data_IF_242188314700
#
_entry.id   IF_242188314700
#
_cell.length_a   1.000
_cell.length_b   1.000
_cell.length_c   1.000
_cell.angle_alpha   90.00
_cell.angle_beta   90.00
_cell.angle_gamma   90.00
#
_symmetry.space_group_name_H-M   'P 1'
#
loop_
_entity.id
_entity.type
_entity.pdbx_description
1 polymer ?
#
# COMPACT_ATOMS: atom_id res chain seq x y z
N UNK A 1 -17.51 19.17 -17.47
CA UNK A 1 -17.61 18.15 -18.27
C UNK A 1 -17.87 17.24 -16.92
N UNK A 2 -18.35 16.31 -17.49
CA UNK A 2 -18.75 14.81 -16.46
C UNK A 2 -17.63 14.27 -16.34
N UNK A 3 -16.95 14.18 -15.03
CA UNK A 3 -15.41 13.37 -14.81
C UNK A 3 -15.87 12.17 -14.97
N UNK A 4 -15.39 11.04 -15.33
CA UNK A 4 -15.26 9.79 -15.42
C UNK A 4 -14.98 9.30 -14.30
N UNK A 5 -15.42 7.80 -14.42
CA UNK A 5 -15.45 7.42 -12.66
C UNK A 5 -14.07 7.32 -12.31
N UNK A 6 -13.33 7.08 -13.44
CA UNK A 6 -11.80 7.13 -12.91
C UNK A 6 -11.16 8.63 -12.68
N UNK A 7 -11.71 9.77 -12.80
CA UNK A 7 -11.23 11.10 -12.57
C UNK A 7 -12.26 11.55 -11.06
N UNK A 8 -13.25 10.55 -10.91
CA UNK A 8 -14.22 10.64 -9.25
C UNK A 8 -13.38 9.74 -8.22
N UNK A 9 -12.66 8.82 -8.80
CA UNK A 9 -11.64 7.94 -7.80
C UNK A 9 -10.54 9.02 -7.60
N UNK A 10 -9.77 9.72 -8.84
CA UNK A 10 -8.20 10.21 -8.57
C UNK A 10 -9.08 11.75 -8.01
N UNK A 11 -10.22 12.57 -7.97
CA UNK A 11 -10.52 13.22 -6.86
C UNK A 11 -11.01 12.66 -5.55
N UNK A 12 -11.16 11.69 -5.17
CA UNK A 12 -10.84 11.16 -3.86
C UNK A 12 -9.53 10.93 -3.54
N UNK A 13 -8.48 10.49 -4.25
CA UNK A 13 -7.41 10.49 -4.10
C UNK A 13 -6.66 11.62 -3.55
N UNK A 14 -7.26 12.50 -4.46
CA UNK A 14 -6.85 14.16 -3.82
C UNK A 14 -7.10 14.65 -2.21
N UNK A 15 -8.00 13.91 -2.27
CA UNK A 15 -9.06 14.57 -1.06
C UNK A 15 -8.25 14.30 0.49
N UNK A 16 -7.50 13.17 -0.19
CA UNK A 16 -6.32 12.37 1.01
C UNK A 16 -5.11 13.25 0.71
N UNK A 17 -4.56 13.83 2.55
CA UNK A 17 -3.69 14.80 2.53
C UNK A 17 -2.36 14.07 2.46
N UNK A 18 -1.47 14.40 2.06
CA UNK A 18 0.34 14.58 2.48
C UNK A 18 0.85 14.41 4.07
N UNK A 19 0.85 13.42 4.43
CA UNK A 19 0.92 12.97 6.00
C UNK A 19 0.02 11.86 6.44
N UNK A 20 -1.21 11.68 5.35
CA UNK A 20 -1.88 10.50 5.82
C UNK A 20 -1.49 9.29 5.34
N UNK A 21 -1.77 8.55 6.44
CA UNK A 21 -1.76 6.88 6.63
C UNK A 21 -2.87 6.18 5.97
N UNK A 22 -3.54 5.80 4.56
CA UNK A 22 -4.48 4.89 4.34
C UNK A 22 -4.55 3.64 4.25
N UNK A 23 -5.58 2.91 5.34
CA UNK A 23 -5.09 1.60 5.19
C UNK A 23 -6.19 1.04 4.36
N UNK A 24 -5.87 0.10 2.96
CA UNK A 24 -6.68 -0.66 2.36
C UNK A 24 -6.66 -1.99 2.92
N UNK A 25 -8.17 -2.71 3.27
CA UNK A 25 -8.31 -3.75 3.34
C UNK A 25 -9.13 -4.63 2.43
N UNK A 26 -8.55 -5.54 1.63
CA UNK A 26 -8.75 -6.39 0.62
C UNK A 26 -8.85 -8.06 0.69
N UNK A 27 -9.45 -9.15 0.12
CA UNK A 27 -9.11 -10.11 0.18
C UNK A 27 -8.82 -11.29 -0.91
N UNK A 28 -8.46 -11.98 -1.08
CA UNK A 28 -8.29 -13.05 -2.31
C UNK A 28 -9.04 -14.42 -1.88
N UNK A 29 -9.11 -14.51 -2.85
CA UNK A 29 -8.19 -15.13 -4.16
C UNK A 29 -8.86 -14.12 -5.99
N UNK A 30 -8.59 -13.00 -5.79
CA UNK A 30 -8.75 -11.82 -6.87
C UNK A 30 -7.72 -10.91 -7.16
N UNK A 31 -7.58 -10.52 -7.86
CA UNK A 31 -6.77 -9.19 -8.48
C UNK A 31 -7.37 -7.90 -8.32
N UNK A 32 -7.94 -7.64 -6.82
CA UNK A 32 -7.57 -6.33 -5.86
C UNK A 32 -6.68 -5.60 -5.91
N UNK A 33 -5.75 -6.23 -5.28
CA UNK A 33 -4.33 -6.10 -4.87
C UNK A 33 -3.93 -5.59 -6.38
N UNK A 34 -3.72 -6.19 -7.20
CA UNK A 34 -3.11 -5.82 -8.54
C UNK A 34 -3.85 -4.35 -9.44
N UNK A 35 -4.86 -4.54 -9.44
CA UNK A 35 -5.80 -3.55 -9.54
C UNK A 35 -5.81 -1.83 -9.12
N UNK A 36 -5.51 -2.25 -8.02
CA UNK A 36 -5.49 -0.83 -6.68
C UNK A 36 -4.02 -0.53 -6.95
N UNK A 37 -3.06 -1.20 -6.78
CA UNK A 37 -1.45 -0.88 -6.64
C UNK A 37 -1.36 -0.09 -8.57
N UNK A 38 -1.90 -0.71 -9.40
CA UNK A 38 -2.17 -0.20 -10.89
C UNK A 38 -2.65 1.37 -10.69
N UNK A 39 -3.97 1.21 -10.14
CA UNK A 39 -4.56 2.82 -10.04
C UNK A 39 -3.82 3.51 -9.34
N UNK A 40 -3.34 3.22 -8.17
CA UNK A 40 -2.38 4.14 -7.24
C UNK A 40 -1.07 4.90 -8.22
N UNK A 41 -0.27 4.13 -9.21
CA UNK A 41 0.66 4.16 -10.03
C UNK A 41 0.52 5.44 -11.39
N UNK A 42 -0.98 4.97 -11.76
CA UNK A 42 -1.58 5.71 -12.53
C UNK A 42 -1.87 7.23 -11.81
N UNK A 43 -2.53 7.51 -10.85
CA UNK A 43 -2.52 8.42 -10.32
C UNK A 43 -1.70 9.02 -9.94
N UNK A 44 0.05 8.44 -9.38
CA UNK A 44 0.78 8.54 -8.95
C UNK A 44 1.44 9.64 -10.72
N UNK A 45 1.65 9.21 -11.67
CA UNK A 45 1.95 9.72 -13.10
C UNK A 45 1.22 10.54 -13.29
N UNK A 46 -0.52 10.64 -13.36
CA UNK A 46 -0.89 11.73 -13.61
C UNK A 46 -0.65 13.37 -12.81
N UNK A 47 -0.36 13.12 -11.95
CA UNK A 47 0.34 14.27 -10.97
C UNK A 47 1.27 14.20 -10.74
N UNK A 48 2.26 13.79 -11.40
CA UNK A 48 3.71 13.76 -11.54
C UNK A 48 4.40 13.96 -9.96
N UNK A 49 3.60 12.56 -9.04
CA UNK A 49 4.30 12.09 -7.80
C UNK A 49 5.36 11.43 -8.22
N UNK A 50 6.58 11.00 -7.56
CA UNK A 50 7.28 10.15 -7.58
C UNK A 50 6.36 8.78 -6.55
N UNK A 51 6.57 7.57 -7.03
CA UNK A 51 6.06 6.45 -7.13
C UNK A 51 6.82 5.10 -6.07
N UNK A 52 6.94 5.18 -4.71
CA UNK A 52 7.53 4.53 -3.92
C UNK A 52 6.94 3.25 -3.41
N UNK A 53 7.39 2.04 -3.65
CA UNK A 53 6.68 0.60 -3.05
C UNK A 53 7.65 0.33 -2.25
N UNK A 54 7.38 0.16 -0.53
CA UNK A 54 7.59 -0.82 0.47
C UNK A 54 7.34 -2.62 -0.43
N UNK A 55 8.26 -3.19 -0.99
CA UNK A 55 7.71 -4.43 -1.28
C UNK A 55 8.24 -5.42 -0.40
N UNK A 56 7.27 -6.29 0.16
CA UNK A 56 7.58 -7.46 1.24
C UNK A 56 7.27 -8.63 0.36
N UNK A 57 8.39 -9.61 0.95
CA UNK A 57 8.36 -10.77 0.20
C UNK A 57 8.16 -10.85 -1.72
N UNK A 58 8.30 -10.09 -2.53
CA UNK A 58 8.54 -10.23 -3.72
C UNK A 58 6.76 -9.86 -4.56
N UNK A 59 6.28 -9.36 -3.22
CA UNK A 59 4.61 -9.38 -3.46
C UNK A 59 4.40 -8.12 -5.03
N UNK A 60 5.46 -7.49 -5.70
CA UNK A 60 5.64 -6.65 -6.69
C UNK A 60 5.69 -7.33 -7.75
N UNK A 61 6.68 -8.29 -7.83
CA UNK A 61 6.62 -9.13 -8.62
C UNK A 61 5.60 -10.45 -8.98
N UNK A 62 4.75 -10.57 -8.21
CA UNK A 62 3.47 -11.48 -8.49
C UNK A 62 2.62 -10.65 -9.52
N UNK A 63 1.96 -9.30 -8.61
CA UNK A 63 1.66 -8.08 -9.30
C UNK A 63 2.16 -8.02 -10.61
N UNK A 64 3.24 -7.58 -11.26
CA UNK A 64 3.72 -6.89 -12.26
C UNK A 64 3.49 -8.61 -13.50
N UNK A 65 3.61 -9.56 -12.80
CA UNK A 65 3.53 -10.70 -13.82
C UNK A 65 1.77 -10.82 -13.87
N UNK A 66 0.90 -10.25 -12.97
CA UNK A 66 -0.32 -10.97 -13.40
C UNK A 66 -1.26 -9.52 -13.96
N UNK A 67 -0.28 -8.35 -14.32
CA UNK A 67 -0.82 -7.25 -14.93
C UNK A 67 -0.03 -7.35 -16.12
N UNK A 68 0.76 -8.25 -16.84
CA UNK A 68 1.46 -8.75 -18.16
C UNK A 68 0.63 -9.84 -18.63
N UNK A 69 0.13 -10.26 -17.56
CA UNK A 69 -1.74 -11.08 -18.48
C UNK A 69 -2.34 -10.51 -18.60
N UNK A 70 -2.80 -9.24 -18.10
CA UNK A 70 -3.37 -8.38 -18.84
C UNK A 70 -2.82 -7.29 -19.70
N UNK A 71 -1.88 -7.64 -20.02
CA UNK A 71 -1.30 -6.56 -20.96
C UNK A 71 -0.74 -5.31 -20.78
N UNK A 72 -0.57 -4.99 -19.73
CA UNK A 72 -0.18 -4.16 -19.12
C UNK A 72 1.40 -4.55 -19.14
N UNK A 73 2.40 -3.68 -19.61
CA UNK A 73 4.33 -4.13 -19.39
C UNK A 73 4.79 -2.57 -18.71
N UNK A 74 6.01 -2.66 -18.31
CA UNK A 74 6.88 -1.68 -17.67
C UNK A 74 5.73 -0.55 -16.91
N UNK A 75 5.29 -0.93 -16.11
CA UNK A 75 3.88 -0.22 -15.61
C UNK A 75 5.11 0.57 -14.41
N UNK A 76 6.36 -0.60 -13.73
CA UNK A 76 7.25 -0.17 -12.74
C UNK A 76 8.21 0.33 -12.90
N UNK A 77 8.37 0.35 -14.34
CA UNK A 77 9.65 0.48 -14.63
C UNK A 77 11.11 1.79 -13.66
N UNK A 78 10.12 2.70 -13.56
CA UNK A 78 10.80 3.82 -12.85
C UNK A 78 10.02 3.90 -11.56
N UNK A 79 9.51 2.89 -10.96
CA UNK A 79 9.04 2.95 -9.54
C UNK A 79 10.50 3.03 -8.45
N UNK A 80 10.26 3.66 -7.55
CA UNK A 80 11.15 3.18 -6.55
C UNK A 80 11.40 2.50 -5.33
N UNK A 81 11.78 1.41 -5.51
CA UNK A 81 11.61 0.32 -4.43
C UNK A 81 12.51 -0.15 -3.24
N UNK A 82 11.53 -0.31 -2.01
CA UNK A 82 12.56 -0.86 -1.10
C UNK A 82 12.01 -2.36 -0.72
N UNK A 83 13.15 -2.88 -0.85
CA UNK A 83 12.55 -4.34 -0.65
C UNK A 83 12.79 -5.28 0.77
N UNK A 84 12.04 -5.94 1.26
CA UNK A 84 11.72 -7.03 2.57
C UNK A 84 11.69 -8.14 2.11
N UNK A 85 13.17 -9.11 2.38
CA UNK A 85 13.05 -9.96 1.86
C UNK A 85 13.26 -10.22 0.42
N UNK A 86 12.61 -10.99 -0.04
CA UNK A 86 12.32 -11.74 -1.85
C UNK A 86 13.70 -11.80 -2.11
N UNK A 87 13.90 -11.97 -3.31
CA UNK A 87 14.99 -12.36 -4.52
C UNK A 87 14.96 -11.64 -6.10
N UNK A 88 13.64 -11.35 -6.34
CA UNK A 88 13.31 -10.98 -7.52
C UNK A 88 12.69 -9.48 -7.38
N UNK A 89 13.63 -8.68 -9.13
CA UNK A 89 13.43 -7.35 -8.81
C UNK A 89 12.68 -6.62 -9.74
N UNK A 90 11.65 -5.91 -9.81
CA UNK A 90 10.86 -4.75 -10.13
C UNK A 90 11.04 -3.60 -9.43
N UNK A 91 11.39 -2.64 -11.18
CA UNK A 91 11.40 -1.66 -10.77
C UNK A 91 12.52 -0.80 -9.90
N UNK A 92 12.86 0.30 -9.53
CA UNK A 92 14.40 0.73 -9.47
C UNK A 92 14.81 0.53 -7.74
N UNK A 93 15.01 -1.21 -7.61
CA UNK A 93 15.25 -1.64 -6.24
C UNK A 93 16.96 -0.55 -5.50
N UNK A 94 16.30 0.17 -4.61
CA UNK A 94 17.27 0.69 -4.02
C UNK A 94 18.31 0.38 -2.57
N UNK A 95 17.63 -0.54 -2.11
CA UNK A 95 18.37 -1.19 -0.98
C UNK A 95 17.16 -2.45 -0.80
N UNK A 96 17.61 -3.23 0.33
CA UNK A 96 16.71 -4.32 0.49
C UNK A 96 17.53 -4.84 2.08
N UNK A 97 16.39 -5.18 2.76
CA UNK A 97 16.47 -5.47 4.37
C UNK A 97 16.00 -6.97 4.49
N UNK A 98 16.71 -7.23 4.87
CA UNK A 98 16.76 -8.65 5.52
C UNK A 98 15.59 -9.05 6.43
N UNK A 99 14.78 -9.73 6.14
CA UNK A 99 13.79 -10.31 7.42
C UNK A 99 14.17 -10.81 8.47
N UNK A 100 13.95 -10.70 9.57
CA UNK A 100 14.45 -10.78 10.95
C UNK A 100 13.39 -11.19 12.04
N UNK A 101 13.42 -11.99 12.81
CA UNK A 101 12.58 -11.84 13.55
C UNK A 101 12.69 -10.93 14.63
N UNK A 102 13.48 -10.73 15.15
CA UNK A 102 13.69 -9.53 15.97
C UNK A 102 12.64 -8.46 15.70
N UNK A 103 12.07 -7.28 16.23
CA UNK A 103 11.33 -6.70 15.61
C UNK A 103 12.62 -5.44 15.63
N UNK A 104 13.55 -4.88 16.36
CA UNK A 104 14.27 -3.70 16.93
C UNK A 104 15.57 -3.95 15.35
N UNK A 105 16.00 -5.12 15.54
CA UNK A 105 16.85 -4.87 14.07
C UNK A 105 16.19 -5.20 13.07
N UNK A 106 15.25 -5.42 12.35
CA UNK A 106 14.68 -5.14 11.47
C UNK A 106 14.13 -3.95 11.28
N UNK A 107 13.43 -2.92 12.72
CA UNK A 107 13.83 -1.77 12.48
C UNK A 107 14.19 -0.76 12.68
N UNK A 108 15.86 -1.18 13.07
CA UNK A 108 17.10 -0.15 12.82
C UNK A 108 17.20 -0.25 11.32
N UNK A 109 17.56 -1.30 10.58
CA UNK A 109 17.97 -1.53 9.48
C UNK A 109 16.73 -1.02 8.22
N UNK A 110 15.77 -1.02 8.22
CA UNK A 110 14.54 0.11 7.63
C UNK A 110 14.87 1.12 7.92
N UNK A 111 14.67 2.09 8.84
CA UNK A 111 14.91 2.88 9.49
C UNK A 111 16.89 3.47 8.54
N UNK A 112 17.55 2.81 8.54
CA UNK A 112 18.81 2.83 7.91
C UNK A 112 18.38 2.99 6.09
N UNK A 113 17.62 1.91 5.81
CA UNK A 113 17.40 1.49 4.40
C UNK A 113 16.60 2.98 3.69
N UNK A 114 14.93 3.05 4.15
CA UNK A 114 14.08 4.18 4.05
C UNK A 114 14.94 5.72 3.60
N UNK A 115 16.01 5.98 5.04
CA UNK A 115 16.60 7.18 5.05
C UNK A 115 17.39 7.43 3.90
N UNK A 116 17.78 6.40 3.00
CA UNK A 116 18.66 5.91 1.75
C UNK A 116 17.68 6.38 0.49
N UNK A 117 16.65 5.29 0.79
CA UNK A 117 15.99 5.17 -0.60
C UNK A 117 14.74 6.08 -0.58
N UNK A 118 14.06 7.16 0.07
CA UNK A 118 13.22 8.26 0.15
C UNK A 118 14.29 9.78 0.32
N UNK A 119 15.75 9.57 0.52
CA UNK A 119 15.96 10.78 0.66
C UNK A 119 15.80 11.93 -0.38
N UNK A 120 15.50 12.70 -0.41
CA UNK A 120 15.32 14.19 -1.14
C UNK A 120 14.05 13.68 -1.87
N UNK A 121 12.90 12.60 -1.44
CA UNK A 121 11.56 12.66 -2.20
C UNK A 121 10.98 13.62 -1.24
N UNK A 122 9.65 14.21 -1.83
CA UNK A 122 8.66 14.97 -1.46
C UNK A 122 7.99 14.50 -2.19
N UNK A 123 6.48 14.96 -1.33
CA UNK A 123 5.24 14.74 -1.98
C UNK A 123 5.19 13.31 -2.92
N UNK A 124 5.50 11.74 -2.06
CA UNK A 124 5.56 10.50 -3.05
C UNK A 124 4.19 10.11 -2.73
N UNK A 125 3.88 9.10 -3.79
CA UNK A 125 2.75 8.00 -3.51
C UNK A 125 3.87 7.05 -2.88
N UNK A 126 3.22 6.67 -1.57
CA UNK A 126 4.19 5.50 -1.19
C UNK A 126 2.89 4.08 -1.06
N UNK A 127 3.64 3.00 -1.60
CA UNK A 127 2.52 1.47 -1.18
C UNK A 127 2.93 0.74 -0.24
N UNK A 128 2.70 0.70 0.12
CA UNK A 128 3.55 -0.52 0.96
C UNK A 128 2.34 -2.25 0.84
N UNK A 129 2.92 -2.83 0.53
CA UNK A 129 2.52 -4.22 0.20
C UNK A 129 3.44 -5.32 0.51
N UNK A 130 2.30 -6.65 0.78
CA UNK A 130 3.12 -7.73 1.57
C UNK A 130 3.27 -7.62 3.13
N UNK A 131 2.89 -6.46 3.87
CA UNK A 131 3.41 -6.67 4.98
C UNK A 131 2.66 -7.37 5.85
N UNK A 132 1.54 -8.22 6.06
CA UNK A 132 0.56 -8.41 6.37
C UNK A 132 1.36 -10.15 6.56
N UNK A 133 2.28 -10.47 5.95
CA UNK A 133 3.11 -11.45 5.61
C UNK A 133 4.32 -11.33 6.76
N UNK A 134 4.56 -10.15 7.09
CA UNK A 134 5.96 -9.96 7.66
C UNK A 134 5.54 -10.24 9.17
N UNK A 135 4.13 -10.10 9.62
CA UNK A 135 3.10 -10.38 10.72
C UNK A 135 3.11 -11.88 11.10
N UNK A 136 3.85 -12.47 9.82
CA UNK A 136 3.81 -14.19 10.51
C UNK A 136 4.99 -14.26 11.01
N UNK A 137 6.29 -13.56 11.55
CA UNK A 137 7.16 -14.19 12.18
C UNK A 137 7.23 -13.34 13.52
N UNK A 138 6.11 -12.76 13.84
CA UNK A 138 6.04 -11.76 14.58
C UNK A 138 5.55 -13.11 15.79
N UNK A 139 6.56 -13.44 17.05
CA UNK A 139 6.28 -14.51 17.90
C UNK A 139 5.94 -13.89 19.04
N UNK A 140 5.65 -12.73 19.59
CA UNK A 140 5.45 -12.22 20.50
C UNK A 140 4.67 -10.78 20.34
N UNK A 141 3.63 -10.49 21.52
CA UNK A 141 3.37 -8.97 21.77
C UNK A 141 4.32 -7.56 21.43
N UNK A 142 5.27 -8.06 22.35
CA UNK A 142 6.50 -7.24 22.25
C UNK A 142 6.36 -6.63 20.80
N UNK A 143 7.41 -7.44 20.32
CA UNK A 143 7.84 -7.60 18.89
C UNK A 143 6.97 -6.66 18.13
N UNK A 144 5.67 -7.29 17.91
CA UNK A 144 4.43 -6.66 17.65
C UNK A 144 4.13 -5.37 17.68
N UNK A 145 4.31 -4.79 19.08
CA UNK A 145 4.22 -3.29 19.53
C UNK A 145 5.33 -2.68 19.11
N UNK A 146 6.09 -3.33 18.66
CA UNK A 146 7.62 -2.32 18.24
C UNK A 146 7.29 -2.01 16.87
N UNK A 147 6.71 -2.82 16.42
CA UNK A 147 6.47 -2.55 14.72
C UNK A 147 5.12 -2.00 14.60
N UNK A 148 4.52 -2.14 15.72
CA UNK A 148 3.00 -1.00 14.98
C UNK A 148 3.34 0.18 15.30
N UNK A 149 4.23 0.99 16.95
CA UNK A 149 4.67 1.85 17.48
C UNK A 149 5.98 2.61 16.06
N UNK A 150 6.37 2.01 15.38
CA UNK A 150 6.95 2.29 14.14
C UNK A 150 6.46 3.04 12.86
N UNK A 151 5.21 1.95 12.72
CA UNK A 151 4.10 2.51 11.71
C UNK A 151 3.35 3.90 12.06
N UNK A 152 2.89 3.86 13.42
CA UNK A 152 2.64 4.87 14.28
C UNK A 152 3.29 6.20 13.85
N UNK A 153 4.33 6.49 13.94
CA UNK A 153 5.22 7.20 13.74
C UNK A 153 5.68 8.07 12.66
N UNK A 154 5.28 7.23 11.26
CA UNK A 154 4.78 7.57 10.41
C UNK A 154 3.31 8.39 9.59
N UNK A 155 2.43 8.38 10.68
CA UNK A 155 1.31 9.20 10.49
C UNK A 155 2.07 10.88 10.98
N UNK A 156 1.57 11.42 9.84
CA UNK A 156 1.67 13.20 9.50
C UNK A 156 2.60 13.39 9.18
N UNK A 157 3.90 12.25 8.46
CA UNK A 157 5.11 12.62 7.40
C UNK A 157 4.80 13.16 6.36
N UNK A 158 4.54 14.68 6.10
CA UNK A 158 3.70 15.29 5.17
C UNK A 158 4.79 14.86 3.37
N UNK A 159 5.79 14.12 3.99
CA UNK A 159 6.87 13.88 2.67
C UNK A 159 5.87 12.64 1.60
N UNK A 160 5.40 12.16 2.12
CA UNK A 160 3.86 11.21 1.50
C UNK A 160 3.23 10.94 1.83
N UNK A 161 2.06 10.19 0.69
CA UNK A 161 0.72 9.74 1.32
C UNK A 161 0.98 8.12 1.16
N UNK A 162 1.10 7.40 2.42
CA UNK A 162 1.04 6.20 1.84
C UNK A 162 -0.07 5.50 2.22
N UNK A 163 -0.39 4.35 1.39
CA UNK A 163 -0.90 3.62 1.32
C UNK A 163 -0.40 1.93 1.63
N UNK A 164 -1.49 1.26 3.00
CA UNK A 164 -0.93 0.15 3.06
C UNK A 164 -2.07 -0.70 2.78
N UNK A 165 -1.69 -1.56 2.16
CA UNK A 165 -3.13 -2.43 1.08
C UNK A 165 -2.63 -4.11 2.10
N UNK A 166 -3.54 -4.82 2.80
CA UNK A 166 -3.24 -5.95 3.33
C UNK A 166 -4.91 -6.70 2.84
N UNK A 167 -4.29 -7.77 2.54
CA UNK A 167 -4.97 -9.23 2.98
C UNK A 167 -5.93 -9.48 3.92
N UNK A 168 -7.32 -9.19 4.37
CA UNK A 168 -8.03 -9.26 5.39
C UNK A 168 -7.90 -11.30 5.63
N UNK A 169 -7.86 -11.75 4.58
CA UNK A 169 -7.65 -13.22 4.76
C UNK A 169 -6.69 -13.77 5.48
N UNK A 170 -5.48 -13.34 5.26
CA UNK A 170 -4.22 -13.86 5.57
C UNK A 170 -4.10 -12.95 7.11
N UNK A 171 -4.17 -12.10 6.83
CA UNK A 171 -4.19 -10.95 8.44
C UNK A 171 -4.79 -11.65 9.97
N UNK A 172 -6.06 -11.97 9.21
CA UNK A 172 -6.75 -12.94 10.62
C UNK A 172 -6.70 -14.60 11.07
N UNK A 173 -5.74 -14.89 10.01
CA UNK A 173 -4.97 -15.98 9.81
C UNK A 173 -3.63 -16.42 10.81
N UNK A 174 -3.13 -15.20 10.81
CA UNK A 174 -1.77 -15.16 11.33
C UNK A 174 -1.93 -15.01 13.08
N UNK A 175 -1.06 -15.13 13.66
CA UNK A 175 -1.41 -15.94 15.20
C UNK A 175 -1.64 -14.53 15.86
N UNK A 176 -1.23 -12.91 15.64
CA UNK A 176 -1.26 -12.00 15.75
C UNK A 176 -2.05 -11.48 14.84
N UNK A 177 -3.24 -11.38 14.84
CA UNK A 177 -4.03 -10.27 13.61
C UNK A 177 -3.33 -8.76 13.35
N UNK A 178 -3.11 -7.93 12.68
CA UNK A 178 -3.05 -6.66 13.20
C UNK A 178 -3.79 -5.50 12.69
N UNK A 179 -4.98 -5.74 12.17
CA UNK A 179 -5.70 -5.18 11.60
C UNK A 179 -6.45 -4.16 12.77
N UNK A 180 -6.84 -4.53 14.08
CA UNK A 180 -6.98 -3.95 14.67
C UNK A 180 -6.09 -2.30 15.05
N UNK A 181 -4.86 -2.72 15.29
CA UNK A 181 -4.02 -1.80 15.83
C UNK A 181 -3.97 -0.55 14.34
N UNK A 182 -3.63 -1.44 13.09
CA UNK A 182 -3.49 -0.61 12.00
C UNK A 182 -5.07 0.41 11.34
N UNK A 183 -6.28 -0.34 12.07
CA UNK A 183 -7.35 0.29 11.51
C UNK A 183 -7.17 1.47 12.53
N UNK A 184 -6.88 1.57 13.90
CA UNK A 184 -6.52 2.66 14.99
C UNK A 184 -5.90 3.59 14.41
N UNK A 185 -4.44 3.12 13.89
CA UNK A 185 -3.48 3.88 12.80
C UNK A 185 -4.00 4.87 11.86
N UNK A 186 -4.68 4.31 11.03
CA UNK A 186 -5.01 4.53 10.06
C UNK A 186 -5.51 6.64 9.99
N UNK A 187 -5.44 7.24 9.19
CA UNK A 187 -6.30 8.18 8.71
C UNK A 187 -7.51 8.04 8.24
N UNK A 188 -7.38 7.70 7.49
CA UNK A 188 -8.39 6.82 6.49
C UNK A 188 -8.56 5.33 6.35
N UNK A 189 -9.54 4.42 6.36
CA UNK A 189 -9.52 2.76 5.80
C UNK A 189 -10.73 3.35 4.70
N UNK A 190 -9.76 2.07 3.89
CA UNK A 190 -10.85 1.93 2.49
C UNK A 190 -10.86 0.39 2.55
N UNK A 191 -12.18 -0.72 2.99
CA UNK A 191 -12.96 -1.62 2.26
C UNK A 191 -13.16 -1.80 1.26
N UNK A 192 -12.28 -2.55 0.36
CA UNK A 192 -12.06 -2.93 -1.06
C UNK A 192 -12.37 -4.30 -1.55
N UNK A 193 -13.31 -4.16 -2.63
CA UNK A 193 -13.61 -5.43 -3.58
C UNK A 193 -13.82 -4.93 -5.50
N UNK A 194 -13.73 -6.44 -5.11
CA UNK A 194 -13.86 -6.83 -6.83
C UNK A 194 -14.97 -7.16 -7.29
N UNK A 195 -15.91 -6.70 -7.80
CA UNK A 195 -17.38 -7.39 -8.30
C UNK A 195 -17.15 -7.34 -9.92
N UNK A 196 -17.46 -8.44 -10.39
CA UNK A 196 -17.19 -8.46 -11.71
C UNK A 196 -16.45 -8.09 -12.25
N UNK A 197 -15.99 -7.50 -12.50
CA UNK A 197 -15.32 -5.96 -13.30
C UNK A 197 -14.95 -4.63 -12.71
N UNK A 198 -15.57 -4.35 -11.74
CA UNK A 198 -15.76 -3.20 -10.97
C UNK A 198 -14.78 -3.37 -9.62
N UNK A 199 -14.16 -2.19 -9.48
CA UNK A 199 -13.15 -2.38 -8.22
C UNK A 199 -13.72 -1.29 -7.24
N UNK A 200 -14.53 -1.58 -6.07
CA UNK A 200 -15.37 -0.66 -5.32
C UNK A 200 -14.65 -0.94 -3.83
N UNK A 201 -14.63 0.74 -3.97
CA UNK A 201 -13.79 1.12 -2.52
C UNK A 201 -14.78 1.60 -1.66
N UNK A 202 -15.06 1.01 -0.49
CA UNK A 202 -16.23 1.68 0.31
C UNK A 202 -15.19 2.25 1.87
N UNK A 203 -15.51 3.73 2.15
CA UNK A 203 -14.52 4.36 3.18
C UNK A 203 -15.27 4.19 4.28
N UNK A 204 -14.72 3.57 5.38
CA UNK A 204 -14.94 3.28 6.98
C UNK A 204 -14.64 3.91 7.55
N UNK A 205 -13.30 4.89 7.56
CA UNK A 205 -12.81 5.98 8.37
C UNK A 205 -11.86 6.79 7.39
N UNK A 206 -12.61 8.34 7.94
CA UNK A 206 -11.74 9.49 6.98
C UNK A 206 -11.41 10.75 7.84
N UNK A 207 -10.79 11.37 7.63
CA UNK A 207 -10.76 12.73 8.52
C UNK A 207 -12.08 13.83 7.74
N UNK A 208 -12.21 13.32 6.34
CA UNK A 208 -14.00 14.17 6.35
C UNK A 208 -14.40 13.24 6.34
N UNK A 209 -15.57 13.63 7.67
CA UNK A 209 -16.66 12.97 8.26
C UNK A 209 -17.81 12.81 6.88
N UNK A 210 -17.78 13.57 5.83
CA UNK A 210 -18.91 14.01 4.97
C UNK A 210 -19.03 12.11 4.08
N UNK A 211 -17.65 12.25 3.78
CA UNK A 211 -16.92 10.99 3.35
C UNK A 211 -17.83 9.90 3.23
N UNK A 212 -17.81 9.45 4.81
CA UNK A 212 -17.78 7.78 5.55
C UNK A 212 -19.11 7.43 4.85
N UNK A 213 -19.12 6.17 4.61
CA UNK A 213 -19.78 5.34 4.37
C UNK A 213 -19.82 5.42 3.01
N UNK A 214 -19.51 6.07 1.76
CA UNK A 214 -19.70 6.56 0.52
C UNK A 214 -19.15 5.02 -0.28
N UNK A 215 -19.33 4.54 -1.41
CA UNK A 215 -18.73 3.73 -2.25
C UNK A 215 -18.26 4.64 -3.56
N UNK A 216 -16.85 4.20 -3.71
CA UNK A 216 -16.41 4.74 -5.49
C UNK A 216 -15.65 3.65 -6.07
N UNK A 217 -16.64 3.43 -6.83
CA UNK A 217 -16.52 2.33 -8.02
C UNK A 217 -15.83 2.83 -8.92
N UNK A 218 -14.86 2.21 -9.95
CA UNK A 218 -14.02 1.98 -11.34
C UNK A 218 -14.33 1.07 -11.88
N UNK A 219 -14.20 0.82 -13.20
CA UNK A 219 -13.97 -0.07 -13.67
C UNK A 219 -12.66 -0.63 -14.14
N UNK A 220 -12.13 -2.25 -14.08
CA UNK A 220 -10.78 -2.11 -14.42
C UNK A 220 -10.66 -2.11 -15.58
N UNK A 221 -11.24 -2.07 -16.63
CA UNK A 221 -11.17 -1.97 -18.26
C UNK A 221 -11.00 -0.04 -18.06
N UNK A 222 -11.43 0.54 -17.30
CA UNK A 222 -10.83 2.05 -16.98
C UNK A 222 -9.29 1.98 -16.25
N UNK A 223 -9.31 1.15 -15.91
CA UNK A 223 -7.99 1.12 -15.10
C UNK A 223 -6.69 0.62 -15.74
N UNK A 224 -7.43 -0.44 -16.95
CA UNK A 224 -5.97 -1.17 -17.82
C UNK A 224 -5.70 0.22 -18.87
#
# INVERSE_FOLDING_TARGET
>A
MAVGKLGEVFQFLDSIGFGETVLVEYTSPNYTLDFMVLLLKRYADDRGHPFVVDDHLDTLHVINEHLRFFGVRNIFDDAIVLKTGGVVNVGKVIDRVKVESEASIYLRRYAEASAKAFSGLEESINVVIGLEKLFAFVEDYRNFYEIISSIDRFLGNRKRKAFYLLDRNICERIPINPLPELEKIASTFLDVRLDGNRLIGRICKSPDIRMMGWEIEVSVEDIL
#
